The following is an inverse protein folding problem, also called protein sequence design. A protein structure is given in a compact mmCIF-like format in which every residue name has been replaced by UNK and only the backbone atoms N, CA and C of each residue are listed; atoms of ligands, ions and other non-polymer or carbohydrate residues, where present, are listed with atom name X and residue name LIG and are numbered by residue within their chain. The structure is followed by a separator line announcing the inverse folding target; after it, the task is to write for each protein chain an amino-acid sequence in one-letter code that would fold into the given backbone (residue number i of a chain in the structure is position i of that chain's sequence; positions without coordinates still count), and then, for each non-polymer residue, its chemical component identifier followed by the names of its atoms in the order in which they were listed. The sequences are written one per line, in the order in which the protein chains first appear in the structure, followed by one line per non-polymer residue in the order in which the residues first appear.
data_IF_162035646405
#
_entry.id   IF_162035646405
#
_cell.length_a   1.000
_cell.length_b   1.000
_cell.length_c   1.000
_cell.angle_alpha   90.00
_cell.angle_beta   90.00
_cell.angle_gamma   90.00
#
_symmetry.space_group_name_H-M   'P 1'
#
loop_
_entity.id
_entity.type
_entity.pdbx_description
1 polymer ?
#
# COMPACT_ATOMS: atom_id res chain seq x y z
N UNK A 1 -3.31 -34.86 32.98
CA UNK A 1 -2.58 -35.77 32.79
C UNK A 1 -3.43 -36.82 32.01
N UNK A 2 -2.54 -37.77 31.55
CA UNK A 2 -0.97 -37.66 30.59
C UNK A 2 -1.50 -38.59 29.71
N UNK A 3 -1.16 -37.93 28.49
CA UNK A 3 -1.08 -38.97 26.85
C UNK A 3 0.13 -39.39 26.73
N UNK A 4 0.22 -40.84 26.75
CA UNK A 4 1.57 -41.84 26.91
C UNK A 4 1.81 -41.76 25.39
N UNK A 5 2.83 -41.03 25.46
CA UNK A 5 3.63 -41.40 23.86
C UNK A 5 4.31 -42.82 24.10
N UNK A 6 4.22 -43.21 22.76
CA UNK A 6 4.84 -44.87 22.69
C UNK A 6 5.88 -44.52 21.13
N UNK A 7 7.19 -44.46 21.68
CA UNK A 7 8.24 -44.15 20.61
C UNK A 7 8.59 -45.81 20.14
N UNK A 8 7.93 -45.67 18.90
CA UNK A 8 7.90 -47.03 17.90
C UNK A 8 9.27 -46.43 17.16
N UNK A 9 10.71 -47.48 17.61
CA UNK A 9 11.79 -47.13 16.94
C UNK A 9 11.96 -47.53 15.68
N UNK A 10 12.22 -47.00 14.66
CA UNK A 10 12.61 -47.10 13.17
C UNK A 10 13.49 -47.86 13.21
N UNK A 11 13.90 -48.99 12.68
CA UNK A 11 15.04 -50.10 12.71
C UNK A 11 15.40 -49.69 10.97
N UNK A 12 15.71 -49.37 10.44
CA UNK A 12 16.39 -49.05 8.73
C UNK A 12 16.55 -50.35 7.93
N UNK A 13 16.70 -51.12 7.28
CA UNK A 13 17.12 -51.04 5.93
C UNK A 13 16.29 -52.27 5.10
N UNK A 14 16.07 -51.58 3.79
CA UNK A 14 15.93 -52.93 2.46
C UNK A 14 14.58 -52.85 1.70
N UNK A 15 14.99 -51.99 0.66
CA UNK A 15 14.30 -52.08 -0.50
C UNK A 15 12.51 -52.17 -0.88
N UNK A 16 12.28 -51.22 -1.65
CA UNK A 16 11.24 -51.41 -2.24
C UNK A 16 9.69 -50.52 -2.50
N UNK A 17 9.83 -49.55 -2.96
CA UNK A 17 8.31 -49.13 -3.89
C UNK A 17 7.34 -48.34 -2.45
N UNK A 18 7.22 -47.19 -2.97
CA UNK A 18 5.36 -46.44 -3.35
C UNK A 18 4.77 -46.45 -2.77
N UNK A 19 4.68 -45.61 -1.50
CA UNK A 19 3.57 -44.96 -0.97
C UNK A 19 3.80 -43.98 -0.37
N UNK A 20 3.22 -42.30 -1.31
CA UNK A 20 3.30 -41.33 -0.76
C UNK A 20 2.43 -41.91 0.72
N UNK A 21 2.76 -40.80 1.92
CA UNK A 21 2.29 -40.67 3.15
C UNK A 21 1.53 -39.63 2.65
N UNK A 22 0.13 -39.75 2.91
CA UNK A 22 -0.67 -38.64 2.78
C UNK A 22 -0.32 -38.02 4.28
N UNK A 23 0.51 -36.50 4.12
CA UNK A 23 0.59 -35.59 4.93
C UNK A 23 -0.51 -34.59 5.30
N UNK A 24 -1.10 -34.67 6.00
CA UNK A 24 -2.44 -33.18 6.21
C UNK A 24 -1.73 -31.98 5.76
N UNK A 25 -1.39 -31.38 4.90
CA UNK A 25 -1.26 -30.43 4.79
C UNK A 25 -2.19 -29.12 5.04
N UNK A 26 -2.05 -28.57 5.87
CA UNK A 26 -2.90 -27.01 6.25
C UNK A 26 -2.77 -26.09 4.37
N UNK A 27 -3.80 -26.60 4.03
CA UNK A 27 -4.00 -25.68 3.04
C UNK A 27 -3.55 -24.06 3.44
N UNK A 28 -2.64 -23.77 2.84
CA UNK A 28 -2.07 -22.37 3.40
C UNK A 28 -2.82 -21.41 2.37
N UNK A 29 -2.73 -21.50 1.12
CA UNK A 29 -3.47 -20.97 -0.14
C UNK A 29 -4.09 -20.04 -0.38
N UNK A 30 -4.40 -19.65 -0.18
CA UNK A 30 -5.69 -18.18 -0.17
C UNK A 30 -5.00 -17.24 -0.13
N UNK A 31 -3.90 -16.78 0.50
CA UNK A 31 -3.10 -15.79 0.74
C UNK A 31 -2.13 -15.38 -0.36
N UNK A 32 -2.44 -14.08 -1.14
CA UNK A 32 -1.48 -13.63 -1.87
C UNK A 32 0.03 -13.77 -1.58
N UNK A 33 0.73 -13.97 -2.35
CA UNK A 33 2.03 -14.30 -1.80
C UNK A 33 2.96 -12.81 -2.42
N UNK A 34 4.10 -12.68 -1.95
CA UNK A 34 4.60 -11.58 -2.96
C UNK A 34 4.97 -11.38 -4.00
N UNK A 35 5.25 -12.26 -4.82
CA UNK A 35 5.08 -12.62 -5.98
C UNK A 35 3.41 -12.55 -6.79
N UNK A 36 2.42 -12.43 -6.31
CA UNK A 36 1.27 -12.65 -6.94
C UNK A 36 0.62 -11.32 -6.99
N UNK A 37 0.83 -10.48 -7.02
CA UNK A 37 0.44 -9.07 -7.05
C UNK A 37 0.56 -8.80 -8.60
N UNK A 38 -0.63 -8.18 -9.22
CA UNK A 38 -0.99 -7.58 -10.31
C UNK A 38 0.02 -6.08 -10.83
N UNK A 39 -0.15 -5.96 -12.00
CA UNK A 39 0.01 -4.60 -12.91
C UNK A 39 -0.22 -3.62 -11.89
N UNK A 40 1.02 -2.80 -11.93
CA UNK A 40 1.34 -1.68 -10.68
C UNK A 40 0.48 -1.81 -9.12
N UNK A 41 0.77 -3.43 -8.30
CA UNK A 41 0.24 -3.65 -7.55
C UNK A 41 1.56 -4.44 -6.53
N UNK A 42 2.07 -4.25 -5.39
CA UNK A 42 2.69 -4.26 -4.79
C UNK A 42 1.73 -5.46 -3.11
N UNK A 43 2.48 -6.24 -2.68
CA UNK A 43 2.17 -7.00 -2.02
C UNK A 43 2.42 -6.03 -0.36
N UNK A 44 1.68 -5.87 0.34
CA UNK A 44 1.49 -5.29 1.86
C UNK A 44 1.05 -6.04 2.66
N UNK A 45 2.05 -6.22 3.61
CA UNK A 45 2.15 -6.73 5.18
C UNK A 45 1.06 -6.38 6.16
N UNK A 46 0.90 -4.30 6.24
CA UNK A 46 0.09 -3.89 6.31
C UNK A 46 -0.39 -2.70 5.78
N UNK A 47 -1.41 -2.79 5.20
CA UNK A 47 -1.88 -1.75 4.40
C UNK A 47 -2.21 -0.55 5.19
N UNK A 48 -2.96 -0.65 6.00
CA UNK A 48 -3.23 0.29 7.32
C UNK A 48 -2.25 1.20 7.32
N UNK A 49 -0.55 0.99 7.19
CA UNK A 49 0.76 1.45 7.23
C UNK A 49 1.25 2.29 6.35
N UNK A 50 0.60 2.47 4.90
CA UNK A 50 0.97 2.74 3.77
C UNK A 50 1.14 4.51 3.86
N UNK A 51 0.12 4.88 4.43
CA UNK A 51 0.22 6.68 5.14
C UNK A 51 0.16 7.51 3.46
N UNK A 52 -0.72 6.61 2.80
CA UNK A 52 -0.78 7.73 1.92
C UNK A 52 -2.15 7.20 0.97
N UNK A 53 -2.58 7.75 0.02
CA UNK A 53 -3.87 7.62 -0.47
C UNK A 53 -3.78 6.25 -1.35
N UNK A 54 -4.60 5.11 -1.26
CA UNK A 54 -4.69 3.90 -1.83
C UNK A 54 -5.68 3.88 -2.74
N UNK A 55 -6.68 4.69 -2.59
CA UNK A 55 -8.15 5.21 -3.86
C UNK A 55 -8.08 6.19 -4.41
N UNK A 56 -8.86 6.30 -5.42
CA UNK A 56 -9.05 7.77 -5.92
C UNK A 56 -9.74 8.53 -5.12
N UNK A 57 -10.46 8.05 -4.12
CA UNK A 57 -11.60 8.91 -3.65
C UNK A 57 -10.91 9.45 -2.44
N UNK A 58 -9.22 8.85 -1.71
CA UNK A 58 -8.89 9.67 -1.13
C UNK A 58 -7.96 10.92 -1.60
N UNK A 59 -7.42 10.54 -3.10
CA UNK A 59 -6.71 11.80 -3.50
C UNK A 59 -7.12 13.34 -3.27
N UNK A 60 -6.15 13.80 -2.82
CA UNK A 60 -6.49 15.41 -2.76
C UNK A 60 -7.56 15.68 -0.95
N UNK A 61 -7.14 14.70 -0.35
CA UNK A 61 -8.01 14.91 1.24
C UNK A 61 -6.51 14.46 1.80
N UNK A 62 -6.45 14.48 3.06
CA UNK A 62 -5.47 14.38 3.91
C UNK A 62 -5.95 12.80 4.23
N UNK A 63 -4.80 11.94 4.49
CA UNK A 63 -4.78 10.88 4.71
C UNK A 63 -4.04 10.30 6.57
N UNK A 64 -5.20 10.09 7.04
CA UNK A 64 -4.42 9.73 8.50
C UNK A 64 -3.60 8.11 8.36
N UNK A 65 -2.13 8.64 8.85
CA UNK A 65 -1.57 7.57 8.85
C UNK A 65 -1.33 6.70 10.33
N UNK A 66 -1.98 5.59 9.79
CA UNK A 66 -2.00 4.83 11.45
C UNK A 66 -1.14 4.40 11.86
N UNK A 67 -1.58 4.57 13.42
CA UNK A 67 -0.29 4.22 14.60
C UNK A 67 -0.30 2.40 14.62
N UNK A 68 0.76 2.17 13.78
CA UNK A 68 0.77 1.01 14.01
C UNK A 68 1.31 0.71 15.59
N UNK A 69 0.58 -0.60 16.31
CA UNK A 69 1.40 -0.71 17.75
C UNK A 69 2.20 -2.00 17.19
N UNK A 70 3.44 -2.04 17.14
CA UNK A 70 4.03 -3.17 17.23
C UNK A 70 3.71 -4.76 17.93
N UNK A 71 3.33 -4.36 19.02
CA UNK A 71 3.03 -5.76 19.78
C UNK A 71 1.79 -6.52 19.53
N UNK A 72 0.22 -5.46 19.14
CA UNK A 72 -0.79 -5.96 18.23
C UNK A 72 -0.50 -6.31 16.95
N UNK A 73 0.51 -5.79 16.22
CA UNK A 73 0.54 -5.84 14.50
C UNK A 73 -0.17 -5.07 13.93
N UNK A 74 -0.26 -5.51 12.68
CA UNK A 74 -1.64 -5.13 11.51
C UNK A 74 -2.91 -5.08 11.69
N UNK A 75 -3.23 -3.48 12.23
CA UNK A 75 -4.63 -4.03 12.06
C UNK A 75 -5.45 -4.72 10.91
N UNK A 76 -5.37 -4.21 9.59
CA UNK A 76 -5.73 -4.99 8.48
C UNK A 76 -5.24 -6.50 7.81
N UNK A 77 -5.29 -6.90 7.37
CA UNK A 77 -5.11 -8.53 6.58
C UNK A 77 -3.93 -7.99 5.58
N UNK A 78 -3.03 -8.64 5.40
CA UNK A 78 -2.18 -8.54 4.06
C UNK A 78 -2.73 -8.90 3.05
N UNK A 79 -2.37 -7.87 1.70
CA UNK A 79 -2.75 -8.30 0.27
C UNK A 79 -2.19 -7.06 -0.36
N UNK A 80 -2.36 -7.41 -1.72
CA UNK A 80 -1.65 -6.80 -2.78
C UNK A 80 -2.94 -5.06 -2.47
N UNK A 81 -1.52 -4.19 -2.61
CA UNK A 81 -1.79 -2.37 -2.68
C UNK A 81 -1.31 -1.97 -4.14
N UNK A 82 -1.76 -1.28 -4.67
CA UNK A 82 -1.17 -0.33 -5.38
C UNK A 82 0.11 0.44 -4.98
N UNK A 83 1.25 0.24 -5.86
CA UNK A 83 2.27 0.98 -6.09
C UNK A 83 2.55 2.34 -5.37
N UNK A 84 3.36 3.27 -4.74
CA UNK A 84 3.57 3.92 -4.35
C UNK A 84 3.57 4.76 -5.83
N UNK A 85 2.71 6.11 -5.84
CA UNK A 85 2.16 6.43 -6.71
C UNK A 85 1.08 5.96 -7.80
N UNK A 86 0.86 5.44 -7.47
CA UNK A 86 -0.74 4.69 -8.39
C UNK A 86 -1.88 4.57 -6.58
N UNK A 87 -3.30 4.28 -7.32
CA UNK A 87 -3.81 4.69 -6.74
C UNK A 87 -5.49 3.51 -7.65
N UNK A 88 -5.85 2.79 -6.56
CA UNK A 88 -7.29 1.94 -7.18
C UNK A 88 -8.56 2.84 -7.46
N UNK A 89 -8.81 2.80 -8.62
CA UNK A 89 -10.09 3.41 -9.08
C UNK A 89 -11.68 2.63 -9.05
N UNK A 90 -12.28 3.29 -9.74
CA UNK A 90 -13.66 2.34 -8.88
C UNK A 90 -13.88 1.23 -10.46
N UNK A 91 -12.76 0.56 -10.99
CA UNK A 91 -12.82 -0.35 -12.28
C UNK A 91 -11.88 -1.42 -11.54
N UNK A 92 -11.07 -1.27 -10.18
CA UNK A 92 -10.20 -1.98 -9.68
C UNK A 92 -8.95 -2.59 -10.07
N UNK A 93 -8.59 -1.23 -10.77
CA UNK A 93 -7.16 -1.33 -11.42
C UNK A 93 -6.66 0.07 -10.83
N UNK A 94 -5.20 -0.49 -10.21
CA UNK A 94 -3.99 0.38 -10.38
C UNK A 94 -3.81 1.57 -11.87
N UNK A 95 -3.94 2.87 -10.74
CA UNK A 95 -3.84 4.16 -12.08
C UNK A 95 -3.02 4.99 -11.29
N UNK A 96 -2.20 6.00 -11.91
CA UNK A 96 -1.35 6.90 -12.02
C UNK A 96 -2.37 7.86 -11.06
N UNK A 97 -1.37 8.39 -9.69
CA UNK A 97 -2.28 9.52 -8.99
C UNK A 97 -3.34 10.51 -9.62
N UNK A 98 -2.47 11.25 -10.44
CA UNK A 98 -2.80 12.26 -11.55
C UNK A 98 -3.84 11.69 -12.35
N UNK A 99 -4.63 11.03 -12.54
CA UNK A 99 -5.24 10.35 -13.12
C UNK A 99 -6.82 10.52 -12.26
N UNK A 100 -7.08 10.33 -11.13
CA UNK A 100 -7.89 10.64 -10.72
C UNK A 100 -8.83 11.98 -10.66
N UNK A 101 -9.99 12.16 -10.19
CA UNK A 101 -10.62 13.04 -9.97
C UNK A 101 -10.00 13.80 -8.54
N UNK A 102 -10.07 14.67 -8.60
CA UNK A 102 -9.23 14.95 -7.21
C UNK A 102 -9.54 16.73 -6.75
N UNK A 103 -9.42 16.91 -5.44
CA UNK A 103 -9.52 18.59 -5.27
C UNK A 103 -11.02 19.10 -5.38
N UNK A 104 -11.88 18.62 -5.20
CA UNK A 104 -13.50 19.29 -5.41
C UNK A 104 -13.60 19.03 -6.98
N UNK A 105 -12.86 18.70 -8.00
CA UNK A 105 -12.79 18.83 -9.56
C UNK A 105 -12.23 20.37 -10.07
N UNK A 106 -11.86 21.08 -9.35
CA UNK A 106 -11.02 21.88 -9.79
C UNK A 106 -10.05 21.44 -10.49
N UNK A 107 -10.20 22.16 -12.10
CA UNK A 107 -9.20 21.54 -13.43
C UNK A 107 -8.25 22.01 -12.91
N UNK A 108 -7.60 23.15 -12.58
CA UNK A 108 -6.73 23.84 -12.08
C UNK A 108 -5.57 23.27 -10.92
N UNK A 109 -6.41 22.25 -10.23
CA UNK A 109 -6.07 21.53 -9.34
C UNK A 109 -5.08 20.20 -9.43
N UNK A 110 -4.27 19.74 -8.85
CA UNK A 110 -3.94 18.00 -8.36
C UNK A 110 -3.93 18.10 -7.45
N UNK A 111 -4.24 16.25 -7.00
CA UNK A 111 -3.89 15.75 -5.58
C UNK A 111 -2.78 14.97 -5.65
N UNK A 112 -2.45 14.26 -4.40
CA UNK A 112 -0.87 13.90 -4.32
C UNK A 112 0.00 14.59 -3.72
N UNK A 113 -0.24 16.03 -3.44
CA UNK A 113 1.12 17.23 -3.32
C UNK A 113 1.15 17.22 -2.27
N UNK A 114 1.26 18.79 -1.30
CA UNK A 114 1.71 19.09 -0.31
C UNK A 114 0.25 20.18 0.40
N UNK A 115 -0.54 20.67 -0.40
CA UNK A 115 -1.52 21.70 -0.38
C UNK A 115 -0.87 22.97 -0.25
N UNK A 116 0.06 23.25 -0.16
CA UNK A 116 1.26 24.34 0.09
C UNK A 116 0.81 25.61 -0.92
N UNK A 117 0.82 24.80 -2.44
CA UNK A 117 1.30 25.35 -3.47
C UNK A 117 2.45 26.28 -3.52
N UNK A 118 3.60 26.03 -3.23
CA UNK A 118 5.13 26.35 -3.15
C UNK A 118 5.97 26.27 -4.41
N UNK A 119 6.07 27.85 -4.99
CA UNK A 119 6.84 27.90 -5.56
C UNK A 119 5.74 27.72 -7.19
N UNK A 120 4.15 28.20 -6.74
CA UNK A 120 3.14 28.07 -7.67
C UNK A 120 2.30 28.97 -7.24
N UNK A 121 2.49 30.08 -5.56
CA UNK A 121 2.09 31.86 -6.11
C UNK A 121 2.01 32.53 -6.99
N UNK A 122 1.22 33.26 -7.24
CA UNK A 122 1.16 34.02 -7.94
C UNK A 122 2.60 35.32 -8.02
N UNK A 123 2.63 35.40 -6.94
CA UNK A 123 3.85 36.41 -6.13
C UNK A 123 5.22 35.83 -6.43
N UNK A 124 5.36 34.66 -6.60
CA UNK A 124 6.51 34.05 -6.77
C UNK A 124 6.85 32.64 -7.91
N UNK A 125 5.89 32.34 -8.14
CA UNK A 125 6.45 31.09 -9.04
C UNK A 125 7.24 31.57 -10.33
N UNK A 126 8.20 32.29 -10.24
CA UNK A 126 9.19 32.45 -11.38
C UNK A 126 10.06 32.51 -10.75
N UNK A 127 9.98 32.73 -9.16
CA UNK A 127 11.51 32.71 -8.52
C UNK A 127 12.34 31.89 -8.23
N UNK A 128 12.96 30.91 -9.31
CA UNK A 128 13.46 29.67 -8.60
C UNK A 128 14.91 29.81 -8.35
N UNK A 129 15.51 29.17 -6.94
CA UNK A 129 15.21 28.55 -6.44
C UNK A 129 14.10 28.39 -5.27
N UNK A 130 12.89 28.32 -5.14
CA UNK A 130 11.82 28.32 -3.70
C UNK A 130 12.51 27.09 -2.71
N UNK A 131 12.59 27.35 -1.38
CA UNK A 131 12.15 26.47 -0.33
C UNK A 131 11.08 26.01 -0.05
N UNK A 132 10.56 24.87 -0.52
CA UNK A 132 9.03 24.52 0.16
C UNK A 132 9.33 24.32 1.50
N UNK A 133 8.71 24.62 2.68
CA UNK A 133 8.31 23.71 3.93
C UNK A 133 8.26 22.28 4.28
N UNK A 134 8.48 21.66 4.78
CA UNK A 134 8.20 20.14 4.77
C UNK A 134 7.44 19.80 5.98
N UNK A 135 7.42 20.67 6.97
CA UNK A 135 6.61 20.62 8.31
C UNK A 135 5.35 20.88 8.40
N UNK A 136 5.02 21.79 7.21
CA UNK A 136 3.62 21.58 7.18
C UNK A 136 3.05 21.59 5.92
N UNK A 137 3.93 20.20 5.74
CA UNK A 137 2.94 19.23 4.22
C UNK A 137 2.16 18.21 4.82
N UNK A 138 0.78 18.78 4.13
CA UNK A 138 -0.58 18.16 3.93
C UNK A 138 -0.69 17.15 2.92
N UNK A 139 0.01 15.41 3.51
CA UNK A 139 0.67 14.84 2.41
C UNK A 139 -1.04 14.38 1.61
N UNK A 140 -1.09 14.45 0.27
CA UNK A 140 -2.20 14.31 -0.69
C UNK A 140 -2.84 15.45 -0.72
N UNK A 141 -2.34 16.63 -0.10
CA UNK A 141 -2.78 17.75 -0.26
C UNK A 141 -2.98 18.52 -1.79
N UNK A 142 -3.81 19.56 -2.20
CA UNK A 142 -4.13 19.88 -3.56
C UNK A 142 -2.86 21.24 -3.38
N UNK A 143 -2.39 21.17 -4.93
CA UNK A 143 -1.69 21.36 -5.22
C UNK A 143 -1.85 22.20 -6.34
N UNK A 144 -1.62 23.54 -7.37
CA UNK A 144 -1.79 23.96 -8.39
C UNK A 144 -0.89 23.37 -9.65
N UNK A 145 -1.71 23.12 -10.74
CA UNK A 145 -1.07 22.52 -11.29
C UNK A 145 0.03 23.40 -11.98
N UNK A 146 1.29 22.57 -13.01
CA UNK A 146 2.03 23.43 -13.36
C UNK A 146 1.43 24.58 -14.49
N UNK A 147 2.26 25.93 -14.21
CA UNK A 147 1.57 27.05 -14.42
C UNK A 147 0.57 27.87 -14.21
N UNK A 148 0.03 27.68 -13.14
CA UNK A 148 -1.13 27.58 -12.97
C UNK A 148 -0.60 28.18 -11.13
N UNK A 149 -1.17 29.44 -11.14
CA UNK A 149 -1.25 30.16 -9.92
C UNK A 149 -2.19 30.62 -9.04
N UNK A 150 -2.19 30.20 -7.48
CA UNK A 150 -3.34 30.63 -6.72
C UNK A 150 -2.55 32.18 -6.44
#
# INVERSE_FOLDING_TARGET
MLKTFLFVACIANVLLADSTEETCEQDSDDYPNENDCGLNEEFSDCPDGACRPLTCDEVGYPVPCADIDPERGCPSEPKCICKNGFVLNNSSICIPIRECPSCGGDPNAEGGGCGLNCGNLCSNYDQKPIKCSTDICEANGCDCRQRICF
#
